data_IF_997715623210
#
_entry.id   IF_997715623210
#
_cell.length_a   1.000
_cell.length_b   1.000
_cell.length_c   1.000
_cell.angle_alpha   90.00
_cell.angle_beta   90.00
_cell.angle_gamma   90.00
#
_symmetry.space_group_name_H-M   'P 1'
#
loop_
_entity.id
_entity.type
_entity.pdbx_description
1 polymer ?
#
# COMPACT_ATOMS: atom_id res chain seq x y z
N UNK A 1 5.16 -31.76 -6.07
CA UNK A 1 4.57 -30.91 -5.09
C UNK A 1 3.90 -30.08 -5.64
N UNK A 2 2.89 -28.94 -5.06
CA UNK A 2 1.68 -28.17 -5.32
C UNK A 2 2.32 -26.98 -5.19
N UNK A 3 2.57 -26.51 -6.70
CA UNK A 3 2.49 -24.81 -6.48
C UNK A 3 1.56 -23.79 -5.87
N UNK A 4 1.93 -23.40 -4.79
CA UNK A 4 0.85 -22.45 -4.67
C UNK A 4 1.08 -21.12 -4.75
N UNK A 5 -0.09 -20.29 -5.32
CA UNK A 5 -0.34 -18.55 -5.44
C UNK A 5 -1.31 -17.98 -4.73
N UNK A 6 -0.63 -16.71 -5.22
CA UNK A 6 -1.24 -15.89 -4.18
C UNK A 6 -1.84 -14.16 -5.03
N UNK A 7 -2.44 -13.45 -4.65
CA UNK A 7 -1.96 -12.07 -4.90
C UNK A 7 -1.30 -11.40 -4.00
N UNK A 8 -0.50 -10.08 -4.52
CA UNK A 8 -0.30 -9.06 -3.27
C UNK A 8 -0.78 -8.19 -4.08
N UNK A 9 -2.36 -7.06 -2.97
CA UNK A 9 -3.14 -6.34 -3.27
C UNK A 9 -2.44 -5.01 -3.05
N UNK A 10 -2.76 -3.75 -3.49
CA UNK A 10 -1.94 -2.61 -3.75
C UNK A 10 -2.65 -2.41 -2.64
N UNK A 11 -2.04 -1.42 -1.36
CA UNK A 11 -2.18 -0.60 -0.24
C UNK A 11 -2.80 0.47 -1.02
N UNK A 12 -3.82 1.27 -0.42
CA UNK A 12 -4.03 2.64 -0.82
C UNK A 12 -4.58 3.05 0.51
N UNK A 13 -3.96 4.43 1.03
CA UNK A 13 -3.90 5.36 2.12
C UNK A 13 -5.26 6.00 1.67
N UNK A 14 -6.23 6.25 2.33
CA UNK A 14 -8.08 6.82 1.87
C UNK A 14 -7.41 7.89 2.82
N UNK A 15 -6.72 8.20 3.65
CA UNK A 15 -6.35 9.00 4.66
C UNK A 15 -4.97 8.99 5.48
N UNK A 16 -4.14 9.80 5.43
CA UNK A 16 -3.08 9.72 6.22
C UNK A 16 -2.64 11.08 6.85
N UNK A 17 -2.84 10.70 8.37
CA UNK A 17 -2.67 12.25 9.20
C UNK A 17 -1.26 11.55 10.21
N UNK A 18 -0.40 12.83 9.77
CA UNK A 18 0.76 12.90 10.81
C UNK A 18 0.18 13.41 12.29
N UNK A 19 0.89 11.99 13.21
CA UNK A 19 0.38 12.92 14.61
C UNK A 19 1.55 13.54 15.33
N UNK A 20 2.55 13.03 14.71
CA UNK A 20 4.06 13.88 15.42
C UNK A 20 4.98 13.00 15.43
N UNK A 21 6.12 14.00 15.74
CA UNK A 21 7.60 12.70 15.98
C UNK A 21 7.86 12.45 17.07
N UNK A 22 8.84 11.20 17.22
CA UNK A 22 9.00 10.38 18.24
C UNK A 22 10.49 11.25 18.61
N UNK A 23 10.57 11.05 19.82
CA UNK A 23 12.17 11.46 20.00
C UNK A 23 13.17 10.47 19.93
N UNK A 24 13.19 9.45 19.27
CA UNK A 24 13.58 8.24 17.85
C UNK A 24 13.51 8.83 16.69
N UNK A 25 13.17 9.90 16.26
CA UNK A 25 13.31 9.88 15.04
C UNK A 25 11.93 9.24 13.75
N UNK A 26 11.36 8.51 14.35
CA UNK A 26 9.85 8.36 13.69
C UNK A 26 9.22 8.84 13.77
N UNK A 27 8.18 9.10 13.01
CA UNK A 27 7.16 9.45 12.68
C UNK A 27 5.63 8.55 13.22
N UNK A 28 4.55 9.55 14.18
CA UNK A 28 3.32 8.34 14.42
C UNK A 28 2.21 9.29 13.17
N UNK A 29 1.55 8.42 13.15
CA UNK A 29 0.82 8.69 12.10
C UNK A 29 -0.55 7.82 12.89
N UNK A 30 -1.59 8.32 11.63
CA UNK A 30 -3.16 7.62 11.75
C UNK A 30 -3.75 7.65 10.60
N UNK A 31 -3.96 6.06 9.92
CA UNK A 31 -4.35 6.18 7.96
C UNK A 31 -5.59 5.15 8.28
N UNK A 32 -6.58 5.43 7.52
CA UNK A 32 -7.50 4.75 7.03
C UNK A 32 -7.06 3.99 5.64
N UNK A 33 -6.19 2.53 5.81
CA UNK A 33 -6.08 2.06 4.54
C UNK A 33 -6.96 0.96 4.15
N UNK A 34 -7.26 0.83 2.95
CA UNK A 34 -7.89 -0.15 1.95
C UNK A 34 -6.45 -0.95 1.07
N UNK A 35 -7.34 -2.02 0.59
CA UNK A 35 -6.79 -2.77 -0.59
C UNK A 35 -7.47 -2.44 -1.64
N UNK A 36 -6.40 -2.09 -3.11
CA UNK A 36 -7.33 -2.87 -4.69
C UNK A 36 -7.20 -3.72 -4.87
N UNK A 37 -7.90 -4.13 -5.76
CA UNK A 37 -8.73 -5.32 -6.13
C UNK A 37 -7.21 -6.17 -7.27
N UNK A 38 -6.39 -4.92 -7.48
CA UNK A 38 -5.32 -5.25 -8.52
C UNK A 38 -3.89 -5.21 -7.31
N UNK A 39 -3.05 -5.87 -7.92
CA UNK A 39 -1.91 -5.78 -7.15
C UNK A 39 -0.85 -6.99 -7.96
N UNK A 40 0.05 -7.59 -7.46
CA UNK A 40 0.93 -7.93 -8.02
C UNK A 40 0.61 -9.68 -7.92
N UNK A 41 1.62 -10.84 -8.34
CA UNK A 41 1.18 -12.18 -8.33
C UNK A 41 2.57 -12.74 -8.06
N UNK A 42 2.21 -13.33 -6.63
CA UNK A 42 3.42 -14.43 -6.47
C UNK A 42 2.98 -15.93 -6.11
N UNK A 43 3.83 -16.59 -6.75
CA UNK A 43 4.37 -18.10 -5.98
C UNK A 43 4.99 -18.48 -5.40
N UNK A 44 4.49 -19.81 -5.07
CA UNK A 44 5.56 -20.78 -4.45
C UNK A 44 5.59 -22.17 -4.84
N UNK A 45 6.58 -22.59 -5.00
CA UNK A 45 7.30 -23.93 -5.59
C UNK A 45 7.56 -24.46 -4.24
N UNK A 46 7.33 -25.06 -3.04
CA UNK A 46 8.01 -25.19 -1.90
C UNK A 46 9.45 -26.14 -1.80
N UNK A 47 10.06 -26.29 -1.41
CA UNK A 47 11.36 -26.94 -1.68
C UNK A 47 12.31 -26.11 -0.43
N UNK A 48 13.75 -26.58 -0.43
CA UNK A 48 14.73 -26.59 0.56
C UNK A 48 15.42 -25.42 0.07
N UNK A 49 15.64 -24.36 -1.29
CA UNK A 49 16.18 -23.79 -1.85
C UNK A 49 15.51 -22.60 -1.59
N UNK A 50 15.96 -21.75 -0.81
CA UNK A 50 15.12 -19.74 -1.07
C UNK A 50 15.69 -19.59 -2.43
N UNK A 51 14.68 -18.96 -2.88
CA UNK A 51 15.42 -18.05 -4.30
C UNK A 51 13.87 -17.34 -4.44
N UNK A 52 14.32 -15.92 -5.40
CA UNK A 52 13.44 -15.31 -6.08
C UNK A 52 13.85 -15.11 -7.49
N UNK A 53 12.42 -15.54 -8.45
CA UNK A 53 12.62 -14.76 -10.04
C UNK A 53 11.54 -13.91 -9.94
N UNK A 54 11.97 -12.69 -10.60
CA UNK A 54 11.03 -11.23 -10.98
C UNK A 54 11.05 -11.39 -12.19
N UNK A 55 9.62 -11.31 -12.72
CA UNK A 55 9.60 -10.76 -13.74
C UNK A 55 7.97 -9.59 -14.05
N UNK A 56 7.67 -9.56 -15.44
CA UNK A 56 6.32 -8.51 -15.12
C UNK A 56 6.95 -6.92 -15.32
N UNK A 57 6.21 -5.86 -16.00
CA UNK A 57 6.43 -4.58 -16.14
C UNK A 57 7.19 -3.93 -15.84
N UNK A 58 7.05 -3.99 -14.17
CA UNK A 58 7.77 -3.23 -13.35
C UNK A 58 8.78 -4.18 -12.85
N UNK A 59 9.37 -5.74 -13.15
CA UNK A 59 10.33 -5.76 -12.63
C UNK A 59 11.82 -5.74 -12.87
N UNK A 60 11.95 -4.62 -13.99
CA UNK A 60 13.21 -3.91 -13.70
C UNK A 60 13.71 -2.96 -12.56
N UNK A 61 12.51 -2.34 -11.73
CA UNK A 61 12.67 -1.25 -10.82
C UNK A 61 12.64 -1.78 -9.70
N UNK A 62 12.35 -3.50 -9.29
CA UNK A 62 12.49 -3.69 -8.19
C UNK A 62 13.81 -4.47 -7.13
N UNK A 63 14.58 -4.16 -7.76
CA UNK A 63 16.01 -3.57 -7.03
C UNK A 63 16.56 -5.02 -7.33
N UNK A 64 17.65 -5.44 -6.61
CA UNK A 64 18.59 -6.48 -6.57
C UNK A 64 17.28 -7.66 -5.90
N UNK A 65 17.86 -9.23 -6.30
CA UNK A 65 17.00 -10.10 -5.66
C UNK A 65 17.28 -10.35 -3.86
N UNK A 66 18.49 -10.24 -3.77
CA UNK A 66 18.89 -10.25 -2.08
C UNK A 66 18.33 -9.17 -1.31
N UNK A 67 17.59 -7.98 -1.71
CA UNK A 67 17.23 -7.03 -0.59
C UNK A 67 15.90 -6.81 -0.72
N UNK A 68 15.55 -7.75 -1.99
CA UNK A 68 13.68 -8.08 -1.93
C UNK A 68 13.34 -8.26 -1.04
N UNK A 69 12.10 -7.71 -0.22
CA UNK A 69 11.00 -8.13 1.14
C UNK A 69 10.90 -9.34 0.88
N UNK A 70 10.49 -9.91 -0.30
CA UNK A 70 10.07 -11.36 -0.05
C UNK A 70 11.04 -12.30 0.36
N UNK A 71 12.46 -11.79 0.01
CA UNK A 71 13.33 -13.10 0.43
C UNK A 71 13.60 -12.49 1.81
N UNK A 72 13.61 -11.20 2.09
CA UNK A 72 13.28 -10.41 3.75
C UNK A 72 12.34 -11.58 5.00
N UNK A 73 11.62 -11.07 4.27
CA UNK A 73 10.17 -12.04 4.89
C UNK A 73 10.37 -13.21 5.08
N UNK A 74 10.84 -14.01 3.73
CA UNK A 74 11.07 -15.62 4.08
C UNK A 74 12.65 -15.89 5.23
N UNK A 75 13.22 -14.92 5.42
CA UNK A 75 14.20 -15.10 5.91
C UNK A 75 13.94 -14.88 7.96
N UNK A 76 13.09 -13.96 7.91
CA UNK A 76 12.55 -13.69 9.41
C UNK A 76 11.45 -14.48 9.05
N UNK A 77 10.38 -15.41 8.77
CA UNK A 77 10.09 -16.58 8.80
C UNK A 77 11.08 -17.83 9.78
N UNK A 78 11.90 -17.58 8.83
CA UNK A 78 12.40 -19.29 8.84
C UNK A 78 13.21 -19.42 10.36
N UNK A 79 13.99 -17.92 10.49
CA UNK A 79 14.31 -18.18 12.18
C UNK A 79 13.64 -17.88 12.92
N UNK A 80 12.06 -18.22 12.78
CA UNK A 80 11.10 -18.38 13.80
C UNK A 80 10.68 -19.37 13.89
N UNK A 81 10.62 -20.19 12.54
CA UNK A 81 10.16 -21.55 12.44
C UNK A 81 11.88 -22.68 12.05
N UNK A 82 11.76 -23.00 13.20
CA UNK A 82 14.00 -23.59 12.69
C UNK A 82 13.13 -25.22 11.37
N UNK A 83 13.93 -25.23 10.53
CA UNK A 83 13.19 -26.65 9.49
C UNK A 83 11.72 -26.16 8.66
N UNK A 84 11.76 -24.94 8.58
CA UNK A 84 10.57 -24.32 7.88
C UNK A 84 10.70 -24.74 6.70
N UNK A 85 9.82 -24.89 5.58
CA UNK A 85 9.89 -25.34 4.62
C UNK A 85 9.85 -24.43 3.77
N UNK A 86 10.91 -23.53 2.94
CA UNK A 86 10.64 -22.39 2.41
C UNK A 86 10.50 -22.81 0.91
N UNK A 87 11.68 -22.62 -0.28
CA UNK A 87 11.14 -23.10 -2.05
C UNK A 87 11.47 -21.43 -3.05
N UNK A 88 11.52 -21.80 -4.01
CA UNK A 88 11.15 -20.45 -5.01
C UNK A 88 10.13 -19.59 -5.06
N UNK A 89 10.19 -18.49 -4.92
CA UNK A 89 9.48 -17.58 -5.05
C UNK A 89 9.47 -17.19 -6.78
N UNK A 90 8.48 -17.00 -7.21
CA UNK A 90 8.36 -16.09 -8.70
C UNK A 90 7.29 -15.28 -8.65
N UNK A 91 8.03 -13.84 -8.64
CA UNK A 91 7.04 -12.36 -8.66
C UNK A 91 6.31 -12.28 -9.78
N UNK A 92 5.11 -11.57 -10.24
CA UNK A 92 4.78 -11.01 -11.73
C UNK A 92 4.80 -9.35 -10.98
N UNK A 93 5.48 -8.46 -11.21
CA UNK A 93 5.69 -6.92 -10.80
C UNK A 93 4.88 -6.27 -11.55
N UNK A 94 3.65 -5.64 -10.92
CA UNK A 94 2.65 -4.74 -11.79
C UNK A 94 2.73 -3.86 -11.34
N UNK A 95 2.15 -3.26 -9.99
CA UNK A 95 2.70 -1.96 -9.02
C UNK A 95 3.21 -1.25 -9.66
N UNK A 96 3.65 0.00 -9.27
CA UNK A 96 4.75 0.57 -9.39
C UNK A 96 5.87 0.67 -8.38
N UNK A 97 6.86 0.32 -8.41
CA UNK A 97 7.68 0.48 -7.31
C UNK A 97 7.72 2.04 -6.95
N UNK A 98 7.88 1.99 -4.92
CA UNK A 98 8.26 2.98 -4.86
C UNK A 98 7.47 3.94 -4.84
N UNK A 99 6.25 3.57 -5.21
CA UNK A 99 4.94 4.62 -6.12
C UNK A 99 3.67 4.62 -4.35
N UNK A 100 3.74 4.68 -3.43
CA UNK A 100 3.10 5.04 -2.09
C UNK A 100 2.31 4.07 -2.27
N UNK A 101 2.02 2.90 -2.59
CA UNK A 101 1.45 1.50 -2.91
C UNK A 101 1.75 0.78 -2.10
N UNK A 102 2.32 0.71 -1.27
CA UNK A 102 2.87 -0.32 -0.47
C UNK A 102 3.47 -1.86 -1.32
N UNK A 103 3.95 -1.53 -2.23
CA UNK A 103 3.89 -3.23 -3.15
C UNK A 103 4.82 -3.76 -2.79
N UNK A 104 5.82 -3.48 -2.51
CA UNK A 104 7.31 -4.31 -1.96
C UNK A 104 6.45 -4.77 -0.73
N UNK A 105 5.68 -3.95 0.86
CA UNK A 105 5.47 -4.54 1.61
C UNK A 105 3.59 -5.85 1.44
N UNK A 106 3.75 -5.64 0.35
CA UNK A 106 2.39 -6.57 -0.34
C UNK A 106 3.22 -7.84 -1.29
N UNK A 107 3.97 -7.93 -1.58
CA UNK A 107 4.64 -8.88 -2.19
C UNK A 107 5.52 -9.61 -1.10
N UNK A 108 5.92 -9.08 0.05
CA UNK A 108 6.38 -9.92 1.46
C UNK A 108 5.04 -10.55 1.86
N UNK A 109 4.27 -9.95 2.25
CA UNK A 109 3.55 -10.27 3.04
C UNK A 109 2.32 -11.80 2.48
N UNK A 110 2.88 -11.34 1.13
CA UNK A 110 2.15 -12.52 -0.25
C UNK A 110 3.17 -13.63 0.01
N UNK A 111 4.27 -13.33 0.28
CA UNK A 111 5.46 -14.41 0.90
C UNK A 111 4.98 -15.50 2.49
N UNK A 112 4.77 -14.35 2.92
CA UNK A 112 4.53 -15.22 4.38
C UNK A 112 3.02 -16.16 4.20
N UNK A 113 2.03 -15.35 3.64
CA UNK A 113 0.84 -16.01 3.30
C UNK A 113 1.32 -17.84 2.70
N UNK A 114 2.07 -17.12 1.72
CA UNK A 114 2.22 -18.83 1.36
C UNK A 114 3.14 -20.07 2.26
N UNK A 115 4.38 -19.26 2.76
CA UNK A 115 5.26 -19.92 3.49
C UNK A 115 4.15 -20.65 4.92
N UNK A 116 3.04 -19.80 5.34
CA UNK A 116 2.35 -20.23 6.44
C UNK A 116 1.44 -21.27 6.00
N UNK A 117 1.29 -21.35 5.12
CA UNK A 117 0.19 -22.13 4.17
C UNK A 117 1.39 -23.86 3.68
N UNK A 118 2.30 -22.98 3.45
CA UNK A 118 3.35 -24.45 2.70
C UNK A 118 4.00 -25.00 4.45
N UNK A 119 3.64 -24.76 5.26
CA UNK A 119 3.84 -25.34 6.38
C UNK A 119 2.45 -25.19 7.86
N UNK A 120 1.41 -25.27 6.98
CA UNK A 120 -0.05 -25.79 7.95
C UNK A 120 -0.08 -25.16 8.98
N UNK A 121 0.09 -23.64 8.73
CA UNK A 121 -0.11 -22.40 9.63
C UNK A 121 -1.32 -21.80 9.76
N UNK A 122 -2.05 -21.28 11.02
CA UNK A 122 -3.32 -20.46 10.54
C UNK A 122 -2.97 -19.37 10.27
N UNK A 123 -3.94 -18.85 9.52
CA UNK A 123 -3.11 -17.02 9.02
C UNK A 123 -2.89 -16.39 10.33
N UNK A 124 -3.68 -16.50 11.74
CA UNK A 124 -3.25 -15.64 12.64
C UNK A 124 -2.03 -16.29 13.73
N UNK A 125 -1.08 -17.03 12.94
CA UNK A 125 0.04 -17.66 13.80
C UNK A 125 0.69 -16.42 13.92
N UNK A 126 1.15 -16.33 15.34
CA UNK A 126 2.00 -15.27 15.89
C UNK A 126 3.35 -15.15 15.24
N UNK A 127 4.20 -16.59 15.06
CA UNK A 127 5.40 -16.62 13.80
C UNK A 127 5.20 -15.99 12.70
N UNK A 128 4.05 -15.71 11.86
CA UNK A 128 3.69 -14.76 10.61
C UNK A 128 3.84 -13.39 10.84
N UNK A 129 2.67 -13.25 12.41
CA UNK A 129 2.80 -11.69 12.69
C UNK A 129 4.17 -10.96 13.04
N UNK A 130 4.65 -11.67 13.78
CA UNK A 130 6.15 -11.00 13.86
C UNK A 130 6.95 -11.54 12.86
N UNK A 131 7.13 -12.04 12.02
CA UNK A 131 7.93 -12.19 10.36
C UNK A 131 7.63 -10.35 9.68
N UNK A 132 6.27 -10.66 9.44
CA UNK A 132 5.65 -9.25 9.36
C UNK A 132 6.59 -8.07 9.76
N UNK A 133 6.36 -7.85 10.86
CA UNK A 133 6.56 -6.90 11.80
C UNK A 133 8.06 -6.54 11.93
N UNK A 134 8.83 -7.66 11.38
CA UNK A 134 10.44 -7.79 12.05
C UNK A 134 10.64 -7.71 10.29
N UNK A 135 9.77 -7.41 9.17
CA UNK A 135 10.18 -7.11 7.61
C UNK A 135 9.90 -5.61 7.52
N UNK A 136 9.15 -5.13 8.26
CA UNK A 136 8.61 -3.85 7.71
C UNK A 136 7.11 -3.51 8.11
N UNK A 137 7.09 -2.12 8.54
CA UNK A 137 5.85 -1.09 9.18
C UNK A 137 4.79 -1.61 8.58
N UNK A 138 4.91 -1.83 6.72
CA UNK A 138 3.73 -1.98 6.42
C UNK A 138 2.86 -3.11 6.21
N UNK A 139 3.89 -3.89 6.54
CA UNK A 139 3.93 -5.69 6.19
C UNK A 139 2.93 -6.73 7.21
N UNK A 140 2.69 -6.06 8.31
CA UNK A 140 1.48 -6.17 9.15
C UNK A 140 0.30 -6.26 8.36
N UNK A 141 0.25 -4.99 7.90
CA UNK A 141 -1.50 -4.60 7.44
C UNK A 141 -1.59 -5.56 5.83
N UNK A 142 -0.99 -5.62 5.38
CA UNK A 142 -0.81 -6.44 3.96
C UNK A 142 -0.76 -7.65 4.30
N UNK A 143 -0.67 -8.23 5.43
CA UNK A 143 -0.65 -9.72 5.89
C UNK A 143 -2.30 -9.87 6.07
N UNK A 144 -3.08 -9.08 6.59
CA UNK A 144 -4.48 -9.51 6.33
C UNK A 144 -5.15 -9.03 5.27
N UNK A 145 -4.56 -8.13 4.36
CA UNK A 145 -5.23 -7.72 3.30
C UNK A 145 -6.89 -7.05 3.78
N UNK A 146 -6.92 -6.19 4.80
CA UNK A 146 -8.34 -6.29 5.13
C UNK A 146 -7.86 -4.31 5.27
N UNK A 147 -9.39 -3.50 4.94
CA UNK A 147 -9.28 -2.19 5.33
C UNK A 147 -9.22 -2.12 6.87
N UNK A 148 -8.74 -1.23 7.22
CA UNK A 148 -8.29 -1.03 8.47
C UNK A 148 -7.65 0.41 8.93
N UNK A 149 -8.35 0.46 10.33
CA UNK A 149 -6.37 1.94 10.78
C UNK A 149 -5.66 1.53 11.12
N UNK A 150 -4.35 2.39 10.83
CA UNK A 150 -2.94 2.22 11.32
C UNK A 150 -3.14 3.14 12.33
N UNK A 151 -1.60 2.73 13.29
CA UNK A 151 -1.33 3.76 13.97
C UNK A 151 -0.23 3.45 14.53
N UNK A 152 0.57 4.43 15.18
CA UNK A 152 1.91 4.28 15.55
C UNK A 152 2.47 4.61 14.39
N UNK A 153 3.80 4.11 14.47
CA UNK A 153 4.98 3.90 13.55
C UNK A 153 4.16 3.11 12.29
N UNK A 154 2.97 2.65 12.07
CA UNK A 154 2.46 1.94 11.30
C UNK A 154 2.03 0.40 11.77
N UNK A 155 2.85 0.10 12.67
CA UNK A 155 2.35 -1.23 13.59
C UNK A 155 1.41 -1.88 14.09
N UNK A 156 0.35 -0.50 14.50
CA UNK A 156 -0.79 -0.42 15.28
C UNK A 156 -1.91 -0.74 14.13
N UNK A 157 -2.38 -1.83 14.57
CA UNK A 157 -3.40 -2.24 13.45
C UNK A 157 -4.80 -2.14 14.41
N UNK A 158 -5.79 -1.37 13.87
CA UNK A 158 -7.38 -1.42 14.35
C UNK A 158 -7.74 -2.95 13.40
N UNK A 159 -9.43 -2.79 14.33
CA UNK A 159 -10.02 -4.13 13.11
C UNK A 159 -10.43 -3.78 12.53
N UNK A 160 -10.33 -5.00 11.28
CA UNK A 160 -10.86 -4.88 9.83
C UNK A 160 -12.64 -3.97 9.90
N UNK A 161 -12.70 -3.07 8.69
CA UNK A 161 -14.12 -2.18 8.48
C UNK A 161 -14.45 -3.11 7.17
N UNK A 162 -15.59 -3.39 7.70
CA UNK A 162 -16.12 -3.66 6.68
C UNK A 162 -16.50 -2.52 5.75
N UNK A 163 -15.62 -1.50 4.80
CA UNK A 163 -15.89 -0.73 3.74
C UNK A 163 -16.52 -1.58 2.51
N UNK A 164 -17.66 -0.23 2.13
CA UNK A 164 -18.31 -0.31 1.04
C UNK A 164 -17.26 -0.47 -0.34
N UNK A 165 -17.48 -0.88 -1.16
CA UNK A 165 -16.92 -1.05 -2.27
C UNK A 165 -16.64 0.29 -3.25
N UNK A 166 -15.83 0.65 -2.84
CA UNK A 166 -15.01 1.91 -3.71
C UNK A 166 -14.16 1.76 -4.73
N UNK A 167 -14.95 2.93 -5.93
CA UNK A 167 -14.43 2.69 -7.38
C UNK A 167 -13.47 3.60 -7.66
N UNK A 168 -12.24 3.15 -8.21
CA UNK A 168 -11.35 4.37 -8.29
C UNK A 168 -10.39 4.15 -9.17
N UNK A 169 -9.83 5.43 -9.77
CA UNK A 169 -8.59 5.20 -10.63
C UNK A 169 -7.34 5.91 -9.97
N UNK A 170 -6.28 4.99 -9.83
CA UNK A 170 -4.88 5.12 -9.15
C UNK A 170 -4.01 5.77 -10.46
N UNK A 171 -2.78 6.64 -10.48
CA UNK A 171 -2.46 7.70 -11.56
C UNK A 171 -1.14 7.82 -10.91
N UNK A 172 -0.01 6.87 -11.31
CA UNK A 172 1.18 7.23 -10.85
C UNK A 172 2.30 7.85 -12.06
N UNK A 173 2.77 9.08 -11.73
CA UNK A 173 3.67 9.74 -13.05
C UNK A 173 4.96 8.79 -13.42
N UNK A 174 5.25 7.95 -12.86
CA UNK A 174 6.07 6.97 -12.96
C UNK A 174 7.87 7.69 -12.54
N UNK A 175 7.30 8.64 -11.12
CA UNK A 175 8.46 8.95 -10.42
C UNK A 175 8.56 8.46 -8.70
N UNK A 176 9.79 7.96 -8.40
CA UNK A 176 10.09 7.77 -7.55
C UNK A 176 10.01 8.59 -6.46
N UNK A 177 9.46 8.80 -5.47
CA UNK A 177 9.45 9.20 -4.04
C UNK A 177 9.90 8.92 -3.04
N UNK A 178 10.94 9.29 -2.53
CA UNK A 178 11.32 8.62 -0.94
C UNK A 178 10.73 8.96 -0.41
N UNK A 179 9.70 8.41 0.96
CA UNK A 179 9.13 8.18 2.06
C UNK A 179 9.78 9.46 3.28
N UNK A 180 11.24 8.53 3.47
CA UNK A 180 11.96 9.56 4.00
C UNK A 180 12.21 10.79 3.63
N UNK A 181 12.47 11.33 2.64
CA UNK A 181 12.79 13.04 2.21
C UNK A 181 11.35 13.83 2.37
N UNK A 182 9.92 12.80 2.23
CA UNK A 182 8.88 13.14 2.07
C UNK A 182 8.45 13.86 4.15
N UNK A 183 9.05 13.15 4.69
CA UNK A 183 8.87 13.30 6.28
C UNK A 183 10.27 14.18 6.69
N UNK A 184 11.16 13.74 5.88
CA UNK A 184 12.36 15.15 6.41
C UNK A 184 11.94 16.60 5.98
N UNK A 185 10.55 16.87 4.95
CA UNK A 185 10.62 18.02 4.16
C UNK A 185 9.22 18.26 4.69
N UNK A 186 8.50 17.60 5.82
CA UNK A 186 7.11 18.26 6.78
C UNK A 186 8.23 19.13 7.93
N UNK A 187 9.11 19.13 7.86
CA UNK A 187 10.25 19.75 9.39
C UNK A 187 9.63 19.69 10.52
N UNK A 188 9.05 18.37 10.85
CA UNK A 188 8.75 18.43 12.69
C UNK A 188 9.96 17.60 13.22
N UNK A 189 9.99 18.45 14.31
CA UNK A 189 11.10 18.51 15.12
C UNK A 189 10.90 16.95 16.33
N UNK A 190 12.11 16.32 16.85
CA UNK A 190 11.77 15.24 17.64
C UNK A 190 11.22 15.94 18.88
N UNK A 191 9.98 14.70 19.08
CA UNK A 191 9.18 15.04 20.54
C UNK A 191 7.79 16.16 20.27
N UNK A 192 7.79 16.59 18.87
CA UNK A 192 6.74 17.68 18.44
C UNK A 192 5.77 16.40 18.07
N UNK A 193 4.49 17.00 18.88
CA UNK A 193 3.11 16.61 18.39
C UNK A 193 2.64 17.50 16.94
N UNK A 194 2.02 16.91 16.39
CA UNK A 194 1.15 17.92 15.47
C UNK A 194 0.18 18.08 15.82
N UNK A 195 -0.26 19.50 15.63
CA UNK A 195 -1.37 20.18 16.05
C UNK A 195 -3.03 19.76 15.61
N UNK A 196 -2.77 18.72 14.85
CA UNK A 196 -4.35 18.91 14.14
C UNK A 196 -4.34 16.93 13.78
N UNK A 197 -4.46 16.17 14.18
CA UNK A 197 -5.31 15.25 13.54
C UNK A 197 -6.37 15.05 12.93
N UNK A 198 -6.52 14.82 11.14
CA UNK A 198 -7.38 14.85 10.37
C UNK A 198 -7.51 13.18 9.96
N UNK A 199 -7.86 12.70 11.57
CA UNK A 199 -8.04 11.11 10.89
C UNK A 199 -10.03 11.17 11.14
N UNK A 200 -10.13 10.07 9.85
CA UNK A 200 -11.52 10.49 9.74
C UNK A 200 -12.47 9.64 10.79
N UNK A 201 -13.31 10.15 11.12
CA UNK A 201 -14.33 9.11 12.37
C UNK A 201 -15.09 8.52 11.10
N UNK A 202 -14.97 7.44 10.97
CA UNK A 202 -15.84 6.77 10.15
C UNK A 202 -17.26 5.97 11.51
N UNK A 203 -18.47 6.48 10.70
CA UNK A 203 -19.46 5.72 11.56
C UNK A 203 -20.01 4.21 11.15
N UNK A 204 -20.38 3.80 12.41
CA UNK A 204 -20.70 2.22 12.19
C UNK A 204 -21.67 1.76 11.50
N UNK A 205 -22.39 2.36 10.72
CA UNK A 205 -23.26 1.93 9.59
C UNK A 205 -23.04 3.70 8.19
N UNK A 206 -22.14 2.68 7.81
CA UNK A 206 -22.06 4.03 6.51
C UNK A 206 -21.91 3.26 4.92
N UNK A 207 -22.50 3.62 4.18
CA UNK A 207 -22.39 3.75 3.12
C UNK A 207 -21.16 4.24 2.44
N UNK A 208 -20.73 4.09 0.72
CA UNK A 208 -20.12 4.88 -0.02
C UNK A 208 -20.07 6.34 -0.03
N UNK A 209 -21.03 7.09 0.65
CA UNK A 209 -21.39 8.51 0.00
C UNK A 209 -21.13 9.38 1.26
N UNK A 210 -21.24 8.26 2.68
CA UNK A 210 -20.89 8.75 3.76
C UNK A 210 -19.15 8.68 4.18
N UNK A 211 -18.90 7.69 3.94
CA UNK A 211 -17.27 7.41 4.00
C UNK A 211 -16.11 8.41 3.15
N UNK A 212 -17.16 8.95 1.56
CA UNK A 212 -16.31 9.62 0.93
C UNK A 212 -16.44 11.22 1.63
N UNK A 213 -18.08 11.19 1.97
CA UNK A 213 -17.70 12.59 2.39
C UNK A 213 -16.61 12.84 3.83
N UNK A 214 -16.63 11.68 4.64
CA UNK A 214 -15.70 11.73 5.84
C UNK A 214 -14.39 11.91 5.28
N UNK A 215 -14.28 11.41 4.13
CA UNK A 215 -12.48 11.36 3.90
C UNK A 215 -12.52 12.99 2.91
N UNK A 216 -13.19 13.30 2.65
CA UNK A 216 -13.02 14.67 2.29
C UNK A 216 -12.60 15.68 3.00
N UNK A 217 -12.93 15.45 4.70
CA UNK A 217 -12.75 16.27 5.91
C UNK A 217 -11.31 15.85 6.36
N UNK A 218 -10.81 14.69 6.14
CA UNK A 218 -9.65 13.79 6.45
C UNK A 218 -8.64 14.20 5.14
N UNK A 219 -7.18 14.27 5.46
CA UNK A 219 -6.94 14.56 4.40
C UNK A 219 -5.46 13.72 4.19
N UNK A 220 -4.21 13.99 3.57
CA UNK A 220 -2.86 13.26 3.58
C UNK A 220 -1.86 14.25 3.87
N UNK A 221 -1.52 14.36 5.14
CA UNK A 221 -0.28 15.45 5.64
C UNK A 221 1.06 15.43 4.55
N UNK A 222 1.07 14.03 4.10
CA UNK A 222 2.18 14.55 3.29
C UNK A 222 2.19 14.86 2.11
N UNK A 223 1.13 15.14 1.62
CA UNK A 223 0.85 15.34 -0.23
C UNK A 223 1.57 16.79 -0.33
N UNK A 224 1.46 17.78 0.87
CA UNK A 224 1.83 19.17 0.40
C UNK A 224 3.57 18.97 0.25
N UNK A 225 3.97 18.59 1.37
CA UNK A 225 5.42 17.98 1.06
C UNK A 225 5.74 17.02 0.15
N UNK A 226 4.84 16.18 -0.62
CA UNK A 226 5.56 15.59 -1.62
C UNK A 226 5.43 16.09 -2.54
N UNK A 227 4.17 17.04 -3.05
CA UNK A 227 3.98 18.40 -4.32
C UNK A 227 5.34 19.20 -3.86
N UNK A 228 5.78 19.55 -3.18
CA UNK A 228 7.09 20.35 -3.07
C UNK A 228 8.35 19.80 -3.57
N UNK A 229 8.72 17.94 -2.91
CA UNK A 229 9.77 17.57 -3.67
C UNK A 229 9.66 17.45 -5.22
N UNK A 230 8.37 16.59 -5.26
CA UNK A 230 7.89 16.14 -6.88
C UNK A 230 6.80 16.93 -7.65
N UNK A 231 7.09 18.55 -8.19
CA UNK A 231 5.95 19.25 -8.37
C UNK A 231 4.89 18.48 -9.80
N UNK A 232 5.46 17.05 -10.01
CA UNK A 232 4.42 16.60 -11.51
C UNK A 232 3.31 15.98 -10.73
N UNK A 233 3.47 15.90 -9.16
CA UNK A 233 2.15 14.96 -8.20
C UNK A 233 0.90 16.09 -8.73
N UNK A 234 1.30 17.52 -8.83
CA UNK A 234 0.15 18.37 -8.40
C UNK A 234 -0.73 18.30 -9.94
N UNK A 235 0.25 18.35 -11.40
CA UNK A 235 -0.96 18.36 -12.44
C UNK A 235 -1.50 16.58 -12.32
N UNK A 236 -1.01 15.78 -11.63
CA UNK A 236 -1.96 14.22 -11.58
C UNK A 236 -2.73 14.50 -10.91
N UNK A 237 -2.84 15.24 -9.48
CA UNK A 237 -4.41 15.45 -8.48
C UNK A 237 -5.40 16.48 -9.36
N UNK A 238 -4.75 17.51 -10.22
CA UNK A 238 -5.66 18.08 -11.22
C UNK A 238 -6.50 17.69 -12.30
N UNK A 239 -5.76 16.14 -12.60
CA UNK A 239 -6.63 15.45 -13.78
C UNK A 239 -7.44 14.88 -12.91
N UNK A 240 -7.19 14.16 -11.63
CA UNK A 240 -7.63 13.18 -11.08
C UNK A 240 -9.15 14.25 -10.87
N UNK A 241 -8.84 15.11 -10.15
CA UNK A 241 -10.07 15.91 -9.45
C UNK A 241 -11.02 16.32 -10.53
N UNK A 242 -10.04 17.10 -12.04
CA UNK A 242 -11.20 17.14 -12.84
C UNK A 242 -12.23 16.18 -14.50
N UNK A 243 -11.69 15.04 -13.68
CA UNK A 243 -12.14 14.26 -14.59
C UNK A 243 -13.79 13.79 -13.58
N UNK A 244 -14.40 13.76 -14.76
CA UNK A 244 -16.01 13.75 -14.82
C UNK A 244 -16.12 12.93 -13.99
N UNK A 245 -17.17 12.60 -12.88
CA UNK A 245 -17.57 12.00 -11.90
C UNK A 245 -16.55 11.57 -10.77
N UNK A 246 -15.46 12.40 -10.56
CA UNK A 246 -14.41 12.32 -9.64
C UNK A 246 -15.27 12.80 -8.19
N UNK A 247 -15.20 12.15 -7.06
CA UNK A 247 -15.63 12.66 -5.84
C UNK A 247 -14.68 12.97 -4.87
N UNK A 248 -13.17 12.30 -4.98
CA UNK A 248 -12.72 12.66 -4.22
C UNK A 248 -11.03 12.71 -5.07
N UNK A 249 -10.26 13.23 -4.94
CA UNK A 249 -8.72 13.94 -5.40
C UNK A 249 -7.74 12.99 -4.20
N UNK A 250 -6.72 12.15 -4.25
CA UNK A 250 -5.73 12.53 -3.31
C UNK A 250 -4.51 11.86 -3.42
N UNK A 251 -3.20 12.00 -3.03
CA UNK A 251 -2.38 11.22 -3.04
C UNK A 251 -2.24 10.06 -2.15
N UNK A 252 -1.97 8.75 -2.14
CA UNK A 252 -1.62 7.50 -1.46
C UNK A 252 -0.15 7.59 -0.78
N UNK A 253 -0.44 7.64 0.33
CA UNK A 253 0.94 7.50 1.09
C UNK A 253 1.91 8.66 1.09
N UNK A 254 3.48 8.43 0.60
CA UNK A 254 4.41 9.48 0.23
C UNK A 254 4.34 9.59 -1.13
N UNK A 255 3.79 9.12 -1.82
CA UNK A 255 2.92 9.64 -3.11
C UNK A 255 4.25 8.58 -4.33
N UNK A 256 4.24 8.80 -5.26
CA UNK A 256 4.10 9.98 -6.43
C UNK A 256 2.44 9.37 -6.81
N UNK A 257 1.79 7.80 -6.35
CA UNK A 257 0.44 7.64 -6.87
C UNK A 257 -0.58 8.66 -6.39
N UNK A 258 -1.27 8.74 -7.02
CA UNK A 258 -2.51 9.58 -6.48
C UNK A 258 -4.00 8.84 -7.21
N UNK A 259 -4.88 9.08 -6.59
CA UNK A 259 -5.91 8.42 -6.81
C UNK A 259 -6.98 9.36 -6.96
N UNK A 260 -8.57 8.90 -7.49
CA UNK A 260 -9.77 9.33 -7.36
C UNK A 260 -10.68 8.49 -7.36
N UNK A 261 -11.79 9.01 -6.37
CA UNK A 261 -12.40 7.85 -6.23
C UNK A 261 -14.31 8.55 -7.09
N UNK A 262 -14.87 7.19 -7.63
CA UNK A 262 -16.15 7.89 -8.58
C UNK A 262 -17.87 6.79 -7.69
N UNK A 263 -18.41 7.08 -8.21
CA UNK A 263 -19.62 6.59 -7.63
C UNK A 263 -19.87 4.90 -8.29
N UNK A 264 -19.41 4.69 -9.20
CA UNK A 264 -19.28 3.43 -10.08
C UNK A 264 -18.31 3.42 -10.80
N UNK A 265 -18.21 2.04 -11.36
CA UNK A 265 -17.31 1.27 -12.08
C UNK A 265 -16.92 1.99 -13.44
N UNK A 266 -17.80 2.33 -14.12
CA UNK A 266 -17.91 2.95 -15.41
C UNK A 266 -17.50 3.94 -15.92
N UNK A 267 -17.32 5.22 -14.77
CA UNK A 267 -17.54 6.62 -14.58
C UNK A 267 -16.01 6.13 -14.30
N UNK A 268 -15.33 5.51 -13.32
CA UNK A 268 -13.90 5.41 -13.13
C UNK A 268 -13.43 4.70 -14.33
N UNK A 269 -13.71 3.50 -15.04
CA UNK A 269 -13.36 3.05 -16.15
C UNK A 269 -13.02 4.11 -17.39
N UNK A 270 -14.18 5.06 -17.87
CA UNK A 270 -14.56 6.13 -18.85
C UNK A 270 -12.83 6.79 -18.38
N UNK A 271 -12.97 7.64 -17.17
CA UNK A 271 -11.79 8.68 -16.55
C UNK A 271 -10.34 8.15 -16.78
N UNK A 272 -9.87 6.82 -16.63
CA UNK A 272 -8.92 5.88 -16.79
C UNK A 272 -8.12 5.92 -18.06
N UNK A 273 -9.27 5.38 -18.97
CA UNK A 273 -9.24 5.89 -20.53
C UNK A 273 -8.84 6.78 -20.91
N UNK A 274 -9.54 7.87 -20.31
CA UNK A 274 -9.52 9.17 -20.96
C UNK A 274 -8.09 9.51 -20.65
N UNK A 275 -7.57 9.74 -19.67
CA UNK A 275 -6.60 9.96 -19.04
C UNK A 275 -5.37 9.22 -19.42
N UNK A 276 -5.34 7.99 -19.49
CA UNK A 276 -4.12 6.88 -20.07
C UNK A 276 -4.25 7.53 -21.97
N UNK A 277 -5.62 7.70 -22.33
CA UNK A 277 -4.82 8.78 -23.72
C UNK A 277 -4.04 9.71 -23.95
N UNK A 278 -4.43 10.53 -22.94
CA UNK A 278 -4.07 11.96 -22.39
C UNK A 278 -2.72 12.05 -21.99
N UNK A 279 -2.23 11.12 -21.37
CA UNK A 279 -0.99 10.52 -20.60
C UNK A 279 -0.23 9.70 -20.91
N UNK A 280 0.24 9.20 -21.58
CA UNK A 280 0.50 7.83 -22.50
C UNK A 280 2.27 7.14 -21.52
N UNK A 281 2.61 8.54 -21.02
CA UNK A 281 3.65 8.12 -19.76
C UNK A 281 3.11 8.09 -18.75
N UNK A 282 1.92 8.05 -18.15
CA UNK A 282 1.69 8.02 -16.57
C UNK A 282 1.36 6.41 -16.75
N UNK A 283 1.44 6.19 -15.65
CA UNK A 283 0.92 4.71 -15.26
C UNK A 283 -0.85 4.82 -14.48
N UNK A 284 -1.97 4.14 -15.61
CA UNK A 284 -3.14 4.34 -15.06
C UNK A 284 -3.94 3.73 -14.93
N UNK A 285 -4.82 2.72 -13.81
CA UNK A 285 -5.32 1.64 -13.68
C UNK A 285 -6.59 2.23 -12.63
N UNK A 286 -7.65 1.32 -13.51
CA UNK A 286 -9.09 1.45 -12.70
C UNK A 286 -9.28 0.14 -11.60
N UNK A 287 -9.64 0.14 -10.16
CA UNK A 287 -9.87 -0.89 -9.54
C UNK A 287 -10.99 -0.56 -8.34
N UNK A 288 -11.24 -1.78 -8.10
CA UNK A 288 -12.58 -1.41 -6.59
C UNK A 288 -11.33 -1.17 -5.59
N UNK A 289 -11.32 -0.39 -4.49
CA UNK A 289 -10.75 -0.18 -3.26
C UNK A 289 -11.91 -0.73 -1.95
N UNK A 290 -11.58 -1.64 -1.08
CA UNK A 290 -11.95 -2.11 0.05
C UNK A 290 -11.90 -2.87 1.00
#
# INVERSE_FOLDING_TARGET
>A
MQILSTRAPAKINLSLAVTGRRADGLHNLSSLVAFARFGDQLTLQPGADLRLTVNGPNAKLAGLPGDNLVLVAARQFSSRLPGARLGAFHLVKRIPVAAGLGGGSADAAAALRLLGQANHLAPEDGRLIAAAAATGADVPVCLAARPRFMSGTGAELGPALPLPPLFAVLVNPRLVVETRAVFAAMALRPGQSALASRTPVVPGDYDAASLIAALRRAGNDMEDAACALAPVIVPVLAVLAAARGARLSRMSGSGATCFALFDDCRAASRAARSIAASYPGWWVKASVVG
#
